data_IF_669096685305
#
_entry.id   IF_669096685305
#
_cell.length_a   1.000
_cell.length_b   1.000
_cell.length_c   1.000
_cell.angle_alpha   90.00
_cell.angle_beta   90.00
_cell.angle_gamma   90.00
#
_symmetry.space_group_name_H-M   'P 1'
#
loop_
_entity.id
_entity.type
_entity.pdbx_description
1 polymer ?
#
# COMPACT_ATOMS: atom_id res chain seq x y z
N UNK A 1 -44.76 18.76 22.21
CA UNK A 1 -43.24 19.95 22.11
C UNK A 1 -42.25 18.83 21.69
N UNK A 2 -42.15 19.20 20.15
CA UNK A 2 -41.00 18.66 19.14
C UNK A 2 -39.87 19.11 18.98
N UNK A 3 -38.96 18.53 20.03
CA UNK A 3 -37.48 18.98 19.94
C UNK A 3 -36.80 18.56 19.11
N UNK A 4 -36.88 19.54 17.93
CA UNK A 4 -35.90 19.59 16.20
C UNK A 4 -34.68 19.33 16.95
N UNK A 5 -34.09 18.06 16.52
CA UNK A 5 -32.55 17.81 16.51
C UNK A 5 -32.39 18.61 14.79
N UNK A 6 -31.49 19.76 14.96
CA UNK A 6 -30.58 19.81 14.09
C UNK A 6 -29.68 19.35 13.22
N UNK A 7 -29.49 18.92 12.36
CA UNK A 7 -28.93 18.56 11.43
C UNK A 7 -27.17 19.22 11.81
N UNK A 8 -26.61 18.58 13.05
CA UNK A 8 -24.98 18.46 13.03
C UNK A 8 -24.43 18.42 11.27
N UNK A 9 -24.11 19.56 11.55
CA UNK A 9 -22.81 19.68 10.11
C UNK A 9 -21.50 18.46 10.30
N UNK A 10 -21.78 17.64 8.85
CA UNK A 10 -21.05 16.86 8.50
C UNK A 10 -19.68 17.90 8.62
N UNK A 11 -18.67 17.71 9.43
CA UNK A 11 -17.63 17.89 9.31
C UNK A 11 -16.53 16.93 8.44
N UNK A 12 -15.99 17.72 7.27
CA UNK A 12 -15.24 16.87 6.37
C UNK A 12 -15.54 16.07 4.93
N UNK A 13 -16.23 17.03 4.20
CA UNK A 13 -16.35 16.50 2.95
C UNK A 13 -14.99 15.70 2.47
N UNK A 14 -14.99 14.64 1.48
CA UNK A 14 -13.82 14.05 1.29
C UNK A 14 -13.71 14.83 0.05
N UNK A 15 -12.99 16.45 -0.16
CA UNK A 15 -12.77 17.27 -1.09
C UNK A 15 -11.16 16.60 -1.33
N UNK A 16 -10.99 16.04 -1.94
CA UNK A 16 -9.97 15.82 -2.88
C UNK A 16 -8.18 15.52 -2.86
N UNK A 17 -8.18 14.35 -2.69
CA UNK A 17 -7.03 14.12 -2.54
C UNK A 17 -6.11 13.44 -3.74
N UNK A 18 -7.30 14.06 -5.08
CA UNK A 18 -6.51 14.06 -6.28
C UNK A 18 -5.24 14.64 -6.58
N UNK A 19 -4.89 15.73 -6.02
CA UNK A 19 -3.30 16.24 -6.01
C UNK A 19 -2.24 15.45 -5.84
N UNK A 20 -2.40 14.56 -4.78
CA UNK A 20 -1.80 13.93 -3.82
C UNK A 20 -1.44 12.36 -4.65
N UNK A 21 -3.05 12.32 -4.79
CA UNK A 21 -3.03 10.73 -6.21
C UNK A 21 -2.35 11.21 -7.42
N UNK A 22 -2.44 12.26 -8.10
CA UNK A 22 -1.68 12.83 -9.28
C UNK A 22 -0.33 12.54 -9.35
N UNK A 23 0.34 13.33 -8.64
CA UNK A 23 1.43 13.58 -7.94
C UNK A 23 2.48 11.96 -7.40
N UNK A 24 1.56 10.71 -7.12
CA UNK A 24 2.37 9.87 -6.81
C UNK A 24 2.32 9.13 -7.92
N UNK A 25 1.13 8.93 -8.52
CA UNK A 25 0.91 7.95 -10.05
C UNK A 25 1.84 8.69 -10.94
N UNK A 26 2.28 9.90 -11.14
CA UNK A 26 3.26 10.78 -11.63
C UNK A 26 4.45 10.11 -11.74
N UNK A 27 5.21 10.15 -10.51
CA UNK A 27 6.48 9.98 -9.11
C UNK A 27 6.58 7.92 -9.86
N UNK A 28 5.67 7.20 -9.68
CA UNK A 28 5.33 6.11 -10.12
C UNK A 28 5.84 5.58 -11.49
N UNK A 29 5.78 6.33 -12.23
CA UNK A 29 5.59 5.96 -13.61
C UNK A 29 6.95 6.81 -14.25
N UNK A 30 7.98 7.40 -13.14
CA UNK A 30 9.14 7.87 -13.10
C UNK A 30 8.97 9.62 -14.31
N UNK A 31 7.33 9.86 -14.27
CA UNK A 31 7.02 11.13 -14.67
C UNK A 31 7.30 12.74 -14.19
N UNK A 32 8.09 13.60 -15.03
CA UNK A 32 8.51 15.15 -14.56
C UNK A 32 6.79 15.39 -15.09
N UNK A 33 6.10 16.04 -14.14
CA UNK A 33 4.89 17.17 -14.79
C UNK A 33 5.18 16.80 -15.40
N UNK A 34 5.96 17.95 -16.55
CA UNK A 34 5.73 18.32 -18.03
C UNK A 34 5.25 17.59 -19.00
N UNK A 35 5.92 16.45 -18.55
CA UNK A 35 5.86 15.23 -19.41
C UNK A 35 4.16 15.00 -19.16
N UNK A 36 3.79 14.38 -17.97
CA UNK A 36 2.23 14.43 -17.87
C UNK A 36 1.26 15.14 -18.32
N UNK A 37 1.69 16.20 -18.42
CA UNK A 37 1.51 17.55 -19.07
C UNK A 37 1.07 17.05 -20.49
N UNK A 38 1.87 17.03 -20.92
CA UNK A 38 2.03 16.87 -22.29
C UNK A 38 1.49 15.67 -22.88
N UNK A 39 1.31 14.23 -22.26
CA UNK A 39 0.61 13.07 -22.30
C UNK A 39 -0.31 13.04 -21.96
N UNK A 40 -1.39 14.04 -21.20
CA UNK A 40 -2.77 14.42 -20.73
C UNK A 40 -3.18 15.46 -22.16
N UNK A 41 -2.44 16.12 -22.62
CA UNK A 41 -2.73 17.18 -23.45
C UNK A 41 -3.30 18.45 -22.91
N UNK A 42 -2.32 18.59 -21.63
CA UNK A 42 -2.83 19.97 -20.91
C UNK A 42 -1.44 20.84 -20.51
N UNK A 43 -1.67 21.87 -20.55
CA UNK A 43 -0.48 23.26 -20.19
C UNK A 43 -0.30 22.90 -18.71
N UNK A 44 1.04 22.36 -18.78
CA UNK A 44 2.11 22.07 -17.18
C UNK A 44 1.49 22.86 -15.70
N UNK A 45 1.40 24.37 -16.61
CA UNK A 45 0.66 24.84 -15.27
C UNK A 45 -0.56 24.81 -14.98
N UNK A 46 -1.62 23.77 -15.39
CA UNK A 46 -2.93 23.12 -14.96
C UNK A 46 -2.41 21.93 -14.41
N UNK A 47 -1.32 21.27 -14.64
CA UNK A 47 -1.43 19.93 -13.40
C UNK A 47 -1.02 20.24 -12.75
N UNK A 48 -0.02 21.31 -12.58
CA UNK A 48 0.72 21.96 -11.18
C UNK A 48 -0.54 22.28 -9.92
N UNK A 49 -1.43 23.35 -11.04
CA UNK A 49 -2.45 23.67 -10.21
C UNK A 49 -3.33 22.87 -9.48
N UNK A 50 -3.23 21.22 -10.03
CA UNK A 50 -4.45 20.56 -9.85
C UNK A 50 -3.90 19.55 -8.93
N UNK A 51 -2.28 19.57 -9.20
CA UNK A 51 -1.60 18.53 -7.72
C UNK A 51 -0.91 19.57 -6.77
N UNK A 52 -0.99 20.41 -6.79
CA UNK A 52 -0.59 21.80 -5.11
C UNK A 52 -1.94 22.01 -4.82
N UNK A 53 -2.98 22.50 -5.51
CA UNK A 53 -4.40 22.88 -4.27
C UNK A 53 -5.47 21.80 -4.23
N UNK A 54 -5.64 22.15 -3.11
CA UNK A 54 -6.54 21.31 -2.21
C UNK A 54 -8.35 21.71 -2.55
N UNK A 55 -9.00 20.54 -2.97
CA UNK A 55 -10.31 20.75 -3.04
C UNK A 55 -10.66 21.23 -4.63
N UNK A 56 -9.51 20.95 -5.54
CA UNK A 56 -9.70 21.24 -6.93
C UNK A 56 -10.98 20.20 -7.10
N UNK A 57 -12.06 20.20 -8.28
CA UNK A 57 -12.84 19.35 -9.13
C UNK A 57 -12.55 19.52 -10.62
N UNK A 58 -12.03 18.59 -11.25
CA UNK A 58 -11.61 19.22 -12.84
C UNK A 58 -12.49 18.36 -13.51
N UNK A 59 -13.21 19.42 -14.47
CA UNK A 59 -14.24 18.33 -15.37
C UNK A 59 -14.15 17.12 -15.45
N UNK A 60 -14.75 16.49 -16.23
CA UNK A 60 -14.85 15.05 -16.40
C UNK A 60 -13.68 14.66 -17.84
N UNK A 61 -13.56 15.35 -18.16
CA UNK A 61 -12.89 15.17 -19.85
C UNK A 61 -11.20 15.70 -19.34
N UNK A 62 -11.09 16.25 -18.40
CA UNK A 62 -9.65 16.74 -17.92
C UNK A 62 -9.17 15.26 -17.29
N UNK A 63 -10.14 15.00 -16.24
CA UNK A 63 -9.73 13.35 -15.40
C UNK A 63 -9.70 12.10 -16.08
N UNK A 64 -10.58 12.16 -17.49
CA UNK A 64 -10.15 11.23 -18.50
C UNK A 64 -8.55 11.00 -19.26
N UNK A 65 -8.66 12.74 -18.79
CA UNK A 65 -7.08 12.03 -20.18
C UNK A 65 -5.90 12.44 -18.77
N UNK A 66 -6.04 12.87 -17.70
CA UNK A 66 -5.21 12.48 -16.48
C UNK A 66 -4.93 10.88 -16.65
N UNK A 67 -6.39 10.00 -16.55
CA UNK A 67 -6.16 8.90 -16.35
C UNK A 67 -5.70 8.02 -17.31
N UNK A 68 -6.39 8.27 -18.45
CA UNK A 68 -5.40 8.00 -19.65
C UNK A 68 -3.84 8.03 -19.55
N UNK A 69 -3.37 9.27 -19.30
CA UNK A 69 -2.04 9.62 -19.55
C UNK A 69 -1.32 9.06 -18.26
N UNK A 70 -1.92 8.83 -17.21
CA UNK A 70 -1.36 8.71 -16.05
C UNK A 70 -1.39 6.84 -16.04
N UNK A 71 -2.06 6.03 -17.07
CA UNK A 71 -2.32 4.97 -16.43
C UNK A 71 -3.17 4.68 -15.51
N UNK A 72 -4.37 4.85 -15.39
CA UNK A 72 -5.01 4.66 -14.17
C UNK A 72 -6.66 4.60 -14.51
N UNK A 73 -7.63 4.79 -13.19
CA UNK A 73 -8.79 4.87 -13.85
C UNK A 73 -9.13 6.34 -13.30
N UNK A 74 -10.38 6.83 -13.30
CA UNK A 74 -11.06 8.40 -12.92
C UNK A 74 -11.31 7.65 -11.58
N UNK A 75 -11.77 6.66 -11.10
CA UNK A 75 -11.95 6.39 -9.73
C UNK A 75 -11.14 5.91 -8.84
N UNK A 76 -9.73 5.82 -9.20
CA UNK A 76 -8.63 5.76 -8.50
C UNK A 76 -8.41 7.06 -8.38
N UNK A 77 -8.17 7.85 -9.28
CA UNK A 77 -7.97 9.24 -9.55
C UNK A 77 -8.83 9.84 -8.31
N UNK A 78 -9.82 9.92 -7.87
CA UNK A 78 -10.92 10.78 -7.68
C UNK A 78 -11.23 10.14 -6.13
N UNK A 79 -10.52 8.68 -5.85
CA UNK A 79 -10.58 7.94 -4.80
C UNK A 79 -12.27 7.34 -4.31
N UNK A 80 -12.89 7.22 -5.16
CA UNK A 80 -14.20 6.74 -5.30
C UNK A 80 -14.13 5.56 -4.96
N UNK A 81 -12.80 4.63 -5.32
CA UNK A 81 -12.86 2.96 -4.81
C UNK A 81 -12.21 2.31 -3.38
N UNK A 82 -12.07 3.72 -2.63
CA UNK A 82 -11.57 3.60 -1.14
C UNK A 82 -12.20 2.78 -0.50
N UNK A 83 -13.58 2.68 -0.39
CA UNK A 83 -14.86 1.47 0.66
C UNK A 83 -14.72 0.22 -0.32
N UNK A 84 -14.36 0.09 -1.13
CA UNK A 84 -14.24 -1.01 -1.87
C UNK A 84 -13.28 -2.27 -2.43
N UNK A 85 -12.97 -3.19 -1.98
CA UNK A 85 -11.98 -4.51 -2.16
C UNK A 85 -11.44 -4.31 -3.58
N UNK A 86 -9.95 -4.12 -3.52
CA UNK A 86 -9.52 -4.22 -4.56
C UNK A 86 -9.59 -5.52 -5.83
N UNK A 87 -9.23 -5.68 -7.38
CA UNK A 87 -10.37 -6.53 -8.03
C UNK A 87 -11.43 -6.53 -8.73
N UNK A 88 -12.22 -5.43 -8.51
CA UNK A 88 -13.45 -4.86 -8.80
C UNK A 88 -13.60 -4.86 -10.40
N UNK A 89 -12.67 -4.01 -10.83
CA UNK A 89 -12.05 -4.41 -12.47
C UNK A 89 -12.63 -5.64 -13.17
N UNK A 90 -12.88 -5.70 -14.63
CA UNK A 90 -13.06 -6.66 -15.45
C UNK A 90 -11.90 -7.73 -15.21
N UNK A 91 -11.93 -9.00 -15.42
CA UNK A 91 -10.82 -9.30 -15.65
C UNK A 91 -10.32 -9.16 -18.08
N UNK A 92 -8.96 -8.74 -18.22
CA UNK A 92 -8.80 -9.11 -19.62
C UNK A 92 -8.95 -10.09 -20.32
N UNK A 93 -9.24 -9.77 -21.72
CA UNK A 93 -9.24 -11.35 -22.15
C UNK A 93 -8.10 -12.10 -22.48
N UNK A 94 -6.92 -11.90 -21.96
CA UNK A 94 -5.41 -12.85 -22.51
C UNK A 94 -4.70 -12.86 -20.95
N UNK A 95 -4.82 -13.24 -19.71
CA UNK A 95 -3.86 -12.55 -18.77
C UNK A 95 -3.19 -13.53 -18.61
N UNK A 96 -1.70 -13.64 -18.70
CA UNK A 96 -0.82 -14.31 -18.29
C UNK A 96 -0.33 -14.05 -16.62
N UNK A 97 -0.19 -15.64 -16.43
CA UNK A 97 0.37 -16.04 -15.38
C UNK A 97 1.98 -16.27 -15.18
N UNK A 98 2.72 -15.52 -15.10
CA UNK A 98 4.06 -15.56 -14.65
C UNK A 98 4.57 -15.87 -13.11
N UNK A 99 5.48 -17.11 -12.90
CA UNK A 99 6.42 -16.91 -11.42
C UNK A 99 7.16 -16.06 -11.80
N UNK A 100 7.66 -15.55 -10.52
CA UNK A 100 8.68 -14.00 -10.18
C UNK A 100 10.07 -15.17 -9.79
N UNK A 101 10.87 -14.57 -10.20
CA UNK A 101 12.51 -15.22 -9.65
C UNK A 101 12.45 -14.34 -7.98
N UNK A 102 13.38 -15.25 -7.39
CA UNK A 102 13.97 -14.40 -5.72
C UNK A 102 14.02 -13.28 -6.13
N UNK A 103 15.18 -13.02 -7.05
CA UNK A 103 15.02 -11.38 -7.49
C UNK A 103 13.98 -10.53 -7.36
N UNK A 104 13.39 -10.78 -8.35
CA UNK A 104 11.95 -10.23 -8.43
C UNK A 104 11.07 -10.23 -7.17
N UNK A 105 11.25 -11.21 -6.67
CA UNK A 105 10.56 -11.04 -5.40
C UNK A 105 10.92 -10.13 -3.98
N UNK A 106 12.23 -10.33 -3.97
CA UNK A 106 12.90 -8.99 -3.16
C UNK A 106 12.76 -7.70 -3.74
N UNK A 107 13.08 -7.74 -4.96
CA UNK A 107 13.00 -6.26 -5.64
C UNK A 107 11.44 -5.69 -4.93
N UNK A 108 10.52 -6.48 -4.97
CA UNK A 108 9.02 -6.16 -5.26
C UNK A 108 8.62 -6.02 -3.51
N UNK A 109 9.33 -6.81 -2.43
CA UNK A 109 9.57 -6.58 -1.19
C UNK A 109 9.59 -5.07 -0.90
N UNK A 110 10.60 -4.24 -1.76
CA UNK A 110 11.29 -3.14 -1.57
C UNK A 110 11.81 -3.09 -0.02
N UNK A 111 12.33 -2.02 0.37
CA UNK A 111 13.00 -1.44 1.63
C UNK A 111 11.82 -1.74 2.61
N UNK A 112 10.60 -1.21 2.86
CA UNK A 112 9.25 -1.28 3.52
C UNK A 112 8.33 -0.67 3.34
N UNK A 113 7.03 -0.74 3.64
CA UNK A 113 5.22 -0.69 2.91
C UNK A 113 4.71 -1.37 4.05
N UNK A 114 3.15 -1.61 3.70
CA UNK A 114 2.70 -2.35 4.35
C UNK A 114 2.47 -3.86 3.31
N UNK A 115 1.86 -5.05 4.53
CA UNK A 115 2.31 -6.17 4.62
C UNK A 115 1.28 -6.93 5.11
N UNK A 116 0.42 -8.47 4.96
CA UNK A 116 -0.46 -9.07 5.71
C UNK A 116 0.95 -9.98 6.38
N UNK A 117 0.49 -10.41 7.73
CA UNK A 117 0.70 -11.63 8.57
C UNK A 117 -0.13 -12.25 8.94
N UNK A 118 -0.14 -13.93 8.35
CA UNK A 118 -0.86 -14.73 8.88
C UNK A 118 -0.40 -15.51 10.20
N UNK A 119 -1.06 -14.97 11.41
CA UNK A 119 -0.36 -15.43 12.58
C UNK A 119 -1.57 -16.86 12.99
N UNK A 120 -0.46 -17.71 13.51
CA UNK A 120 -1.07 -18.55 14.27
C UNK A 120 -2.08 -18.41 15.82
N UNK A 121 -3.44 -18.63 15.83
CA UNK A 121 -3.20 -18.43 17.47
C UNK A 121 -4.50 -19.27 17.69
N UNK A 122 -4.57 -19.33 18.86
CA UNK A 122 -5.70 -20.46 19.94
C UNK A 122 -6.82 -20.76 18.99
N UNK A 123 -7.68 -19.70 18.28
CA UNK A 123 -8.82 -20.25 17.66
C UNK A 123 -8.53 -20.33 15.57
N UNK A 124 -7.35 -20.05 15.50
CA UNK A 124 -7.23 -20.24 14.13
C UNK A 124 -6.26 -19.38 13.78
N UNK A 125 -5.50 -19.59 12.29
CA UNK A 125 -4.88 -18.62 11.31
C UNK A 125 -5.62 -17.22 11.46
N UNK A 126 -5.58 -15.94 11.81
CA UNK A 126 -5.38 -14.78 11.62
C UNK A 126 -4.72 -14.25 10.87
N UNK A 127 -5.14 -13.18 9.59
CA UNK A 127 -4.48 -12.74 8.84
C UNK A 127 -4.86 -11.14 9.29
N UNK A 128 -3.72 -10.21 9.89
CA UNK A 128 -3.64 -8.71 10.22
C UNK A 128 -2.63 -8.10 9.39
N UNK A 129 -2.80 -6.97 8.97
CA UNK A 129 -1.53 -5.71 8.31
C UNK A 129 -0.59 -5.15 9.52
N UNK A 130 0.72 -5.23 9.07
CA UNK A 130 1.79 -5.03 9.28
C UNK A 130 2.77 -3.74 8.35
N UNK A 131 2.92 -3.11 9.20
CA UNK A 131 3.79 -1.72 8.94
C UNK A 131 5.38 -2.51 8.50
N UNK A 132 6.16 -2.83 7.28
CA UNK A 132 6.90 -3.46 7.80
C UNK A 132 8.41 -2.68 7.11
N UNK A 133 9.70 -3.44 7.71
CA UNK A 133 10.75 -2.87 6.94
C UNK A 133 11.84 -3.94 6.31
N UNK A 134 12.40 -4.47 5.38
CA UNK A 134 13.01 -5.61 5.36
C UNK A 134 14.78 -4.87 5.34
N UNK A 135 15.27 -5.56 6.97
CA UNK A 135 16.58 -5.45 6.94
C UNK A 135 17.24 -6.67 6.85
N UNK A 136 18.51 -6.31 6.20
CA UNK A 136 19.57 -7.70 5.75
C UNK A 136 18.77 -9.03 5.86
N UNK A 137 17.60 -8.73 4.73
CA UNK A 137 16.90 -9.62 3.94
C UNK A 137 15.67 -10.35 5.02
N UNK A 138 15.40 -10.01 5.85
CA UNK A 138 14.37 -10.73 6.66
C UNK A 138 13.10 -8.96 7.05
N UNK A 139 12.22 -9.77 7.43
CA UNK A 139 11.25 -8.79 7.32
C UNK A 139 10.91 -8.10 9.13
N UNK A 140 10.63 -7.47 9.25
CA UNK A 140 11.13 -6.56 10.53
C UNK A 140 9.77 -5.56 10.64
N UNK A 141 8.60 -5.64 11.34
CA UNK A 141 7.57 -4.66 12.31
C UNK A 141 7.43 -4.48 13.37
N UNK A 142 7.23 -3.49 13.59
CA UNK A 142 6.91 -3.19 15.40
C UNK A 142 5.55 -2.93 15.79
N UNK A 143 5.10 -3.45 17.01
CA UNK A 143 3.79 -3.84 17.34
C UNK A 143 3.73 -3.40 18.87
N UNK A 144 2.46 -3.82 19.49
CA UNK A 144 2.67 -3.74 21.10
C UNK A 144 2.29 -5.25 21.68
N UNK A 145 2.85 -5.19 22.88
CA UNK A 145 2.45 -6.54 23.41
C UNK A 145 0.74 -6.75 23.95
N UNK A 146 0.69 -8.64 23.56
CA UNK A 146 -1.00 -8.46 23.48
C UNK A 146 -1.54 -8.77 22.59
N UNK A 147 -0.93 -7.98 21.69
CA UNK A 147 -1.58 -7.64 19.90
C UNK A 147 -1.72 -9.15 19.04
N UNK A 148 -2.86 -9.32 18.79
CA UNK A 148 -2.44 -10.66 17.16
C UNK A 148 -1.33 -10.30 16.64
N UNK A 149 -0.11 -9.16 15.75
CA UNK A 149 0.40 -9.23 15.55
C UNK A 149 2.37 -9.99 16.45
N UNK A 150 1.90 -9.66 17.50
CA UNK A 150 2.73 -10.37 18.62
C UNK A 150 3.10 -11.43 19.03
N UNK A 151 2.12 -12.21 18.25
CA UNK A 151 1.43 -13.63 18.84
C UNK A 151 1.98 -14.53 17.64
N UNK A 152 3.01 -13.64 16.63
CA UNK A 152 4.37 -14.21 15.71
C UNK A 152 5.33 -14.65 16.19
N UNK A 153 5.77 -14.27 17.09
CA UNK A 153 6.89 -14.66 17.74
C UNK A 153 6.69 -16.01 18.08
N UNK A 154 7.83 -17.06 17.69
CA UNK A 154 8.33 -18.27 18.26
C UNK A 154 7.43 -19.20 17.46
N UNK A 155 6.60 -18.43 16.54
CA UNK A 155 6.06 -19.37 15.11
C UNK A 155 6.34 -19.79 13.77
N UNK A 156 6.26 -20.28 12.71
CA UNK A 156 6.16 -20.19 11.52
C UNK A 156 5.07 -19.33 10.49
N UNK A 157 5.19 -18.35 10.33
CA UNK A 157 4.08 -17.32 9.88
C UNK A 157 4.21 -17.58 8.21
N UNK A 158 3.39 -17.08 8.19
CA UNK A 158 3.27 -16.61 6.42
C UNK A 158 2.92 -14.85 6.30
N UNK A 159 3.60 -14.67 5.39
CA UNK A 159 3.75 -13.06 5.09
C UNK A 159 3.69 -12.74 3.92
N UNK A 160 2.90 -11.26 3.46
CA UNK A 160 2.33 -11.37 2.15
C UNK A 160 2.56 -10.21 1.99
N UNK A 161 2.97 -9.48 0.92
CA UNK A 161 2.59 -7.98 0.05
C UNK A 161 2.38 -8.46 -1.60
N UNK A 162 1.39 -7.53 -2.04
CA UNK A 162 0.56 -7.40 -3.15
C UNK A 162 0.66 -6.19 -3.59
N UNK A 163 0.49 -5.86 -4.91
CA UNK A 163 -0.65 -4.60 -5.23
C UNK A 163 -0.80 -5.06 -7.04
N UNK A 164 -2.33 -4.74 -7.09
CA UNK A 164 -3.21 -5.09 -7.86
C UNK A 164 -3.10 -3.68 -8.43
N UNK A 165 -3.17 -3.32 -9.97
CA UNK A 165 -3.36 -2.57 -10.77
C UNK A 165 -4.55 -2.64 -11.27
N UNK A 166 -5.57 -2.06 -11.30
CA UNK A 166 -7.54 -2.19 -12.04
C UNK A 166 -7.57 -1.78 -12.73
N UNK A 167 -6.88 -1.24 -13.59
CA UNK A 167 -7.06 0.10 -14.45
C UNK A 167 -6.31 -0.70 -15.86
N UNK A 168 -5.27 -1.76 -15.29
CA UNK A 168 -4.45 -2.67 -16.67
C UNK A 168 -5.04 -4.27 -16.30
N UNK A 169 -6.05 -5.01 -15.25
CA UNK A 169 -6.08 -6.15 -15.02
C UNK A 169 -4.71 -6.45 -14.51
N UNK A 170 -3.67 -5.66 -14.22
CA UNK A 170 -2.71 -6.45 -14.21
C UNK A 170 -2.33 -6.30 -11.79
N UNK A 171 -1.49 -7.33 -11.61
CA UNK A 171 -0.80 -7.44 -10.52
C UNK A 171 0.31 -8.16 -10.15
N UNK A 172 0.92 -8.42 -8.81
CA UNK A 172 1.86 -9.47 -8.42
C UNK A 172 1.39 -9.75 -7.07
N UNK A 173 1.89 -10.90 -6.38
CA UNK A 173 2.37 -11.26 -5.08
C UNK A 173 3.55 -11.62 -4.77
N UNK A 174 3.93 -11.50 -3.53
CA UNK A 174 4.91 -12.07 -2.90
C UNK A 174 4.73 -12.79 -2.09
N UNK A 175 5.00 -14.02 -1.60
CA UNK A 175 4.67 -14.78 -0.14
C UNK A 175 5.92 -14.72 0.25
N UNK A 176 5.98 -14.86 1.80
CA UNK A 176 7.32 -15.57 2.48
C UNK A 176 7.01 -16.43 3.77
N UNK A 177 7.11 -17.54 3.67
CA UNK A 177 7.43 -18.32 4.51
C UNK A 177 8.39 -18.40 5.52
N UNK A 178 8.21 -18.00 7.04
CA UNK A 178 9.58 -17.99 7.68
C UNK A 178 8.94 -17.96 9.33
N UNK A 179 10.32 -17.98 10.30
CA UNK A 179 9.72 -17.88 11.49
C UNK A 179 9.83 -16.71 11.61
N UNK A 180 8.95 -16.51 12.64
CA UNK A 180 9.16 -15.08 13.44
C UNK A 180 9.98 -15.10 15.17
N UNK A 181 10.60 -14.45 15.15
CA UNK A 181 10.86 -14.10 16.72
C UNK A 181 10.77 -12.71 17.03
N UNK A 182 10.74 -12.36 18.81
CA UNK A 182 11.11 -11.01 19.27
C UNK A 182 12.05 -10.82 19.14
N UNK A 183 12.70 -9.62 19.09
CA UNK A 183 13.92 -8.71 19.31
C UNK A 183 14.12 -8.39 20.54
N UNK A 184 14.94 -8.60 21.21
CA UNK A 184 14.98 -8.13 22.49
C UNK A 184 16.19 -7.44 23.13
N UNK A 185 17.26 -8.25 22.53
CA UNK A 185 18.58 -7.87 22.42
C UNK A 185 18.75 -6.19 22.26
N UNK A 186 19.27 -5.38 23.56
CA UNK A 186 19.31 -3.78 23.10
C UNK A 186 19.70 -2.97 22.03
N UNK A 187 21.26 -3.62 21.72
CA UNK A 187 21.67 -3.57 19.77
C UNK A 187 21.01 -3.66 18.84
N UNK A 188 20.21 -4.93 18.81
CA UNK A 188 19.64 -5.31 18.13
C UNK A 188 18.27 -4.32 17.94
N UNK A 189 17.67 -4.01 19.12
CA UNK A 189 16.78 -3.36 18.89
C UNK A 189 17.11 -1.51 18.68
N UNK A 190 18.33 -1.41 18.59
CA UNK A 190 18.74 -0.30 18.31
C UNK A 190 18.78 0.18 17.05
N UNK A 191 20.28 -0.74 16.64
CA UNK A 191 19.90 -1.34 14.78
C UNK A 191 18.91 -1.26 14.21
N UNK A 192 17.46 -1.70 14.29
CA UNK A 192 16.16 -2.34 14.06
C UNK A 192 15.72 -0.45 13.72
N UNK A 193 16.00 0.01 14.98
CA UNK A 193 15.07 1.16 15.52
C UNK A 193 16.37 2.79 14.25
N UNK A 194 17.49 1.96 13.75
CA UNK A 194 17.85 3.28 13.01
C UNK A 194 17.88 2.83 11.63
N UNK A 195 17.42 1.61 11.05
CA UNK A 195 17.56 1.22 9.65
C UNK A 195 16.05 1.26 9.95
N UNK A 196 15.22 1.17 10.29
CA UNK A 196 13.63 0.94 9.68
C UNK A 196 12.91 1.93 9.18
N UNK A 197 12.90 1.97 8.01
CA UNK A 197 12.29 3.37 7.29
C UNK A 197 11.05 3.46 8.18
N UNK A 198 10.07 2.62 8.22
CA UNK A 198 8.57 3.05 8.72
C UNK A 198 8.45 3.08 10.31
N UNK A 199 7.93 3.91 10.62
CA UNK A 199 6.77 4.76 11.48
C UNK A 199 5.80 3.49 11.50
N UNK A 200 5.06 3.42 12.53
CA UNK A 200 3.59 2.43 12.41
C UNK A 200 2.35 3.48 11.74
N UNK A 201 1.43 3.18 10.72
CA UNK A 201 0.74 4.25 10.49
C UNK A 201 -0.51 3.92 11.29
N UNK A 202 -0.85 3.34 12.43
CA UNK A 202 -1.65 3.59 13.78
C UNK A 202 -0.64 3.78 14.64
N UNK A 203 -1.17 4.69 14.88
CA UNK A 203 -0.16 5.30 16.19
C UNK A 203 -0.56 4.27 17.56
N UNK A 204 0.28 4.89 18.39
CA UNK A 204 0.49 4.53 19.87
C UNK A 204 1.91 3.99 19.83
N UNK A 205 2.14 3.42 21.57
CA UNK A 205 3.66 3.00 21.97
C UNK A 205 3.80 1.76 21.34
N UNK A 206 4.72 1.75 20.40
CA UNK A 206 5.27 0.07 19.74
C UNK A 206 6.51 -0.16 19.70
N UNK A 207 6.42 -1.28 21.14
CA UNK A 207 8.29 -1.19 21.70
C UNK A 207 8.44 -2.72 21.17
N UNK A 208 8.00 -3.51 20.98
CA UNK A 208 7.88 -4.90 20.40
C UNK A 208 8.26 -4.89 18.74
N UNK A 209 9.77 -5.16 18.81
CA UNK A 209 10.10 -5.64 17.21
C UNK A 209 9.99 -7.17 16.79
N UNK A 210 8.96 -7.52 16.00
CA UNK A 210 8.93 -8.50 15.30
C UNK A 210 10.01 -9.19 13.80
N UNK A 211 10.92 -10.50 13.98
CA UNK A 211 11.28 -10.20 13.32
C UNK A 211 11.26 -11.14 12.04
N UNK A 212 10.84 -11.38 11.01
CA UNK A 212 10.75 -12.87 10.23
C UNK A 212 11.78 -13.16 9.43
N UNK A 213 12.37 -14.02 9.78
CA UNK A 213 13.82 -14.54 8.70
C UNK A 213 12.76 -15.91 7.76
N UNK A 214 12.95 -15.29 6.29
CA UNK A 214 12.70 -16.02 5.49
C UNK A 214 12.92 -17.47 5.42
N UNK A 215 12.57 -18.58 5.04
CA UNK A 215 13.09 -20.10 4.70
C UNK A 215 12.19 -20.27 3.08
N UNK A 216 11.37 -19.68 2.64
CA UNK A 216 10.71 -19.33 1.32
C UNK A 216 10.43 -18.35 0.72
N UNK A 217 10.50 -17.86 -0.46
CA UNK A 217 10.15 -16.99 -1.27
C UNK A 217 9.70 -17.12 -1.95
N UNK A 218 8.36 -16.89 -2.53
CA UNK A 218 7.52 -17.02 -3.68
C UNK A 218 6.91 -15.89 -4.43
N UNK A 219 6.52 -15.66 -5.92
CA UNK A 219 6.22 -15.09 -6.55
C UNK A 219 5.19 -14.98 -7.32
N UNK A 220 4.35 -13.87 -7.59
CA UNK A 220 3.35 -14.47 -9.21
C UNK A 220 2.92 -12.90 -9.12
N UNK A 221 2.99 -13.02 -10.77
CA UNK A 221 2.95 -11.55 -11.64
C UNK A 221 1.51 -12.25 -12.52
N UNK A 222 0.69 -11.56 -13.09
CA UNK A 222 -0.56 -11.65 -13.91
C UNK A 222 -0.32 -9.76 -14.69
N UNK A 223 0.05 -10.42 -15.81
CA UNK A 223 -0.06 -9.32 -16.83
C UNK A 223 -1.04 -9.40 -18.21
N UNK A 224 -1.60 -8.35 -18.53
CA UNK A 224 -1.92 -8.52 -20.09
C UNK A 224 -1.56 -7.67 -20.98
#
# INVERSE_FOLDING_TARGET
MDEQVKPGAVKGSPTSDLGRRLTRRREELGLSRREAAERAGMAPGYLQYLEEQPATAPGMSALLRLAGALRTTVRDLTGSTLDLPPGAGRASPHPQFTELSKQECRALLATHGVGRVAVPTVSGPVVVPVNYSVVEGAIVFRTADGTTPAQAAGCQVAFEVDRIDEAFSQGWSVLVRGHARTVTAPDDVRHLTERAYSLPWAGGERDVWVRIDPLALTGRRITV
#
